data_IF_546062897261
#
_entry.id   IF_546062897261
#
_cell.length_a   1.000
_cell.length_b   1.000
_cell.length_c   1.000
_cell.angle_alpha   90.00
_cell.angle_beta   90.00
_cell.angle_gamma   90.00
#
_symmetry.space_group_name_H-M   'P 1'
#
loop_
_entity.id
_entity.type
_entity.pdbx_description
1 polymer ?
#
# COMPACT_ATOMS: atom_id res chain seq x y z
N UNK A 1 -19.37 9.22 -23.17
CA UNK A 1 -19.11 8.38 -21.97
C UNK A 1 -18.65 9.36 -21.19
N UNK A 2 -19.10 8.93 -20.05
CA UNK A 2 -18.94 10.20 -18.31
C UNK A 2 -18.05 9.24 -17.78
N UNK A 3 -16.96 9.58 -17.66
CA UNK A 3 -15.37 9.31 -17.10
C UNK A 3 -15.37 8.68 -15.78
N UNK A 4 -15.58 8.35 -14.74
CA UNK A 4 -15.67 7.98 -13.25
C UNK A 4 -14.32 8.28 -13.28
N UNK A 5 -13.91 9.36 -12.32
CA UNK A 5 -12.43 9.79 -11.80
C UNK A 5 -12.78 9.56 -10.68
N UNK A 6 -11.47 8.56 -10.02
CA UNK A 6 -11.97 8.12 -8.42
C UNK A 6 -10.69 9.00 -7.82
N UNK A 7 -11.22 9.33 -6.99
CA UNK A 7 -9.61 10.36 -6.18
C UNK A 7 -9.00 9.70 -5.15
N UNK A 8 -7.77 9.38 -5.05
CA UNK A 8 -7.43 8.25 -3.86
C UNK A 8 -6.71 9.43 -2.95
N UNK A 9 -7.83 9.73 -1.44
CA UNK A 9 -7.17 10.52 -0.43
C UNK A 9 -6.75 9.76 1.08
N UNK A 10 -5.42 10.24 1.67
CA UNK A 10 -5.54 9.39 2.62
C UNK A 10 -4.92 10.12 3.87
N UNK A 11 -5.08 9.95 5.33
CA UNK A 11 -4.75 10.63 6.28
C UNK A 11 -4.32 9.88 7.43
N UNK A 12 -3.31 9.54 8.51
CA UNK A 12 -3.28 9.27 9.48
C UNK A 12 -2.70 10.16 10.64
N UNK A 13 -3.79 9.52 12.16
CA UNK A 13 -3.48 10.49 13.14
C UNK A 13 -2.80 9.53 14.26
N UNK A 14 -1.84 10.36 14.76
CA UNK A 14 -0.90 9.76 16.29
C UNK A 14 -1.29 9.20 17.51
N UNK A 15 -2.65 9.70 17.22
CA UNK A 15 -3.45 9.78 18.49
C UNK A 15 -2.39 9.89 19.95
N UNK A 16 -2.16 9.14 21.01
CA UNK A 16 -1.43 9.27 22.09
C UNK A 16 -0.36 8.52 22.27
N UNK A 17 -0.28 7.97 20.96
CA UNK A 17 1.32 7.52 20.91
C UNK A 17 2.36 8.27 20.55
N UNK A 18 4.06 7.62 20.81
CA UNK A 18 5.05 8.53 20.62
C UNK A 18 5.21 8.77 19.36
N UNK A 19 4.95 7.44 18.38
CA UNK A 19 5.39 8.00 17.09
C UNK A 19 4.26 7.19 16.35
N UNK A 20 4.54 7.63 15.17
CA UNK A 20 3.40 7.34 13.94
C UNK A 20 4.19 5.90 13.39
N UNK A 21 3.47 4.44 13.58
CA UNK A 21 3.96 2.97 12.92
C UNK A 21 2.41 3.43 12.04
N UNK A 22 1.89 3.75 11.50
CA UNK A 22 1.36 3.64 10.42
C UNK A 22 1.53 4.14 9.39
N UNK A 23 1.49 3.74 7.81
CA UNK A 23 1.63 4.23 6.32
C UNK A 23 0.79 4.03 5.54
N UNK A 24 0.70 4.81 4.68
CA UNK A 24 -0.85 5.07 3.76
C UNK A 24 -0.31 5.33 2.53
N UNK A 25 -0.60 4.98 1.45
CA UNK A 25 -0.71 5.11 0.39
C UNK A 25 -1.29 4.72 -0.84
N UNK A 26 -1.32 5.87 -2.02
CA UNK A 26 -2.11 5.46 -3.01
C UNK A 26 -2.06 5.97 -4.19
N UNK A 27 -3.02 5.91 -5.39
CA UNK A 27 -2.40 6.52 -6.87
C UNK A 27 -3.31 5.72 -7.88
N UNK A 28 -3.26 6.59 -8.69
CA UNK A 28 -3.63 6.35 -10.14
C UNK A 28 -2.70 5.23 -11.10
N UNK A 29 -3.30 4.04 -11.51
CA UNK A 29 -2.59 3.45 -12.65
C UNK A 29 -3.33 3.24 -14.17
N UNK A 30 -2.91 2.59 -14.96
CA UNK A 30 -3.18 2.71 -16.16
C UNK A 30 -4.17 1.83 -15.90
N UNK A 31 -6.21 2.25 -16.25
CA UNK A 31 -6.89 1.35 -16.33
C UNK A 31 -7.92 0.90 -14.39
N UNK A 32 -6.77 1.64 -13.97
CA UNK A 32 -7.45 1.68 -12.36
C UNK A 32 -7.26 2.61 -11.33
N UNK A 33 -7.31 2.17 -9.76
CA UNK A 33 -6.32 3.07 -8.70
C UNK A 33 -5.87 1.83 -7.73
N UNK A 34 -4.81 2.04 -6.91
CA UNK A 34 -4.98 1.41 -5.50
C UNK A 34 -4.63 2.57 -4.29
N UNK A 35 -5.26 1.75 -3.42
CA UNK A 35 -4.93 2.18 -2.11
C UNK A 35 -4.61 1.11 -1.49
N UNK A 36 -3.40 1.69 -0.30
CA UNK A 36 -3.00 0.40 1.04
C UNK A 36 -2.75 1.47 2.05
N UNK A 37 -2.82 0.37 3.48
CA UNK A 37 -2.50 1.28 4.90
C UNK A 37 -1.64 -0.16 5.36
N UNK A 38 -0.28 0.46 6.31
CA UNK A 38 0.18 -0.60 7.06
C UNK A 38 0.29 0.05 8.24
N UNK A 39 -0.12 -1.35 9.46
CA UNK A 39 -0.05 -0.79 11.03
C UNK A 39 1.26 -1.25 11.25
N UNK A 40 2.20 -1.08 11.94
CA UNK A 40 3.89 -1.39 12.43
C UNK A 40 3.64 -1.44 13.67
N UNK A 41 4.08 -3.00 13.61
CA UNK A 41 3.27 -3.73 14.92
C UNK A 41 4.17 -3.05 16.32
N UNK A 42 3.45 -2.31 16.98
CA UNK A 42 3.75 -1.64 18.08
C UNK A 42 4.72 -2.27 19.02
N UNK A 43 5.74 -1.45 19.81
CA UNK A 43 7.07 -2.25 20.48
C UNK A 43 8.12 -3.49 19.55
N UNK A 44 8.21 -3.39 18.78
CA UNK A 44 9.08 -3.43 17.99
C UNK A 44 9.54 -2.26 17.39
N UNK A 45 11.44 -1.90 17.90
CA UNK A 45 12.40 -1.04 17.91
C UNK A 45 11.87 0.20 16.54
N UNK A 46 11.22 -0.59 15.19
CA UNK A 46 11.60 0.10 13.77
C UNK A 46 10.39 -0.45 13.40
N UNK A 47 9.03 -0.02 14.14
CA UNK A 47 7.56 -0.29 13.45
C UNK A 47 7.20 0.78 12.27
N UNK A 48 7.50 1.74 12.40
CA UNK A 48 7.21 3.06 11.37
C UNK A 48 8.13 2.52 10.12
N UNK A 49 9.08 2.06 9.97
CA UNK A 49 10.12 1.40 9.03
C UNK A 49 9.45 0.27 8.58
N UNK A 50 9.09 -0.79 8.93
CA UNK A 50 8.47 -1.95 8.53
C UNK A 50 7.08 -1.09 7.72
N UNK A 51 6.20 -0.35 8.42
CA UNK A 51 5.15 0.01 7.42
C UNK A 51 5.46 0.95 6.26
N UNK A 52 6.32 1.74 6.65
CA UNK A 52 6.47 2.67 5.50
C UNK A 52 7.35 2.12 4.32
N UNK A 53 8.20 1.02 4.61
CA UNK A 53 8.80 -0.35 3.75
C UNK A 53 7.61 -1.27 2.61
N UNK A 54 6.95 -1.47 3.55
CA UNK A 54 5.66 -2.34 2.99
C UNK A 54 4.97 -1.28 2.10
N UNK A 55 4.65 0.41 2.24
CA UNK A 55 3.90 1.10 1.80
C UNK A 55 4.52 1.36 -0.02
N UNK A 56 5.94 1.35 0.44
CA UNK A 56 6.77 2.45 -0.45
C UNK A 56 6.99 0.91 -1.31
N UNK A 57 7.33 -0.60 -1.13
CA UNK A 57 7.32 -1.63 -1.85
C UNK A 57 5.43 -2.18 -2.70
N UNK A 58 4.43 -1.94 -2.06
CA UNK A 58 3.59 -1.54 -3.09
C UNK A 58 3.29 -0.57 -3.53
N UNK A 59 3.67 0.59 -3.49
CA UNK A 59 3.86 1.65 -4.92
C UNK A 59 4.64 1.20 -6.26
N UNK A 60 5.77 0.60 -5.05
CA UNK A 60 6.96 0.14 -6.27
C UNK A 60 6.16 -1.40 -7.05
N UNK A 61 5.38 -1.98 -6.61
CA UNK A 61 4.76 -3.24 -7.04
C UNK A 61 3.81 -2.48 -8.50
N UNK A 62 2.64 -1.93 -7.78
CA UNK A 62 1.23 -1.37 -8.94
C UNK A 62 1.94 -0.29 -9.82
N UNK A 63 2.90 0.37 -9.76
CA UNK A 63 3.80 0.87 -10.70
C UNK A 63 4.44 -0.11 -11.85
N UNK A 64 4.66 -1.25 -11.56
CA UNK A 64 5.21 -1.75 -12.40
C UNK A 64 4.29 -3.26 -13.06
N UNK A 65 3.84 -3.71 -12.47
CA UNK A 65 2.90 -4.90 -12.51
C UNK A 65 1.57 -4.79 -13.43
N UNK A 66 1.32 -5.15 -14.36
CA UNK A 66 0.32 -5.00 -15.30
C UNK A 66 -0.95 -5.54 -14.67
N UNK A 67 -2.49 -4.56 -14.77
CA UNK A 67 -3.32 -5.19 -14.70
C UNK A 67 -3.93 -6.48 -14.55
N UNK A 68 -4.23 -7.11 -13.75
CA UNK A 68 -5.07 -8.68 -14.42
C UNK A 68 -5.95 -8.32 -14.83
N UNK A 69 -5.76 -8.86 -16.31
CA UNK A 69 -6.78 -8.67 -17.96
C UNK A 69 -8.05 -10.16 -17.64
N UNK A 70 -7.99 -10.98 -16.67
CA UNK A 70 -8.94 -12.14 -16.53
C UNK A 70 -9.40 -12.17 -14.89
N UNK A 71 -9.05 -10.83 -14.17
CA UNK A 71 -10.15 -10.79 -13.12
C UNK A 71 -9.51 -11.36 -12.06
N UNK A 72 -8.33 -12.13 -11.74
CA UNK A 72 -7.56 -12.75 -10.90
C UNK A 72 -6.96 -11.22 -10.12
N UNK A 73 -7.68 -10.59 -9.58
CA UNK A 73 -7.24 -9.72 -8.33
C UNK A 73 -6.26 -9.84 -7.58
N UNK A 74 -7.27 -11.40 -6.98
CA UNK A 74 -6.42 -11.78 -5.31
C UNK A 74 -5.37 -11.81 -5.46
N UNK A 75 -4.78 -12.52 -6.52
CA UNK A 75 -3.63 -13.76 -7.23
C UNK A 75 -2.65 -12.23 -6.64
N UNK A 76 -2.96 -11.35 -7.45
CA UNK A 76 -2.27 -9.97 -8.22
C UNK A 76 -2.14 -9.36 -7.04
N UNK A 77 -3.12 -8.88 -6.22
CA UNK A 77 -2.34 -8.40 -4.95
C UNK A 77 -2.14 -8.84 -3.60
N UNK A 78 -1.76 -10.10 -3.87
CA UNK A 78 -1.17 -10.93 -2.79
C UNK A 78 0.28 -10.88 -3.45
N UNK A 79 0.29 -11.16 -4.81
CA UNK A 79 1.96 -11.15 -5.39
C UNK A 79 2.35 -9.48 -4.94
N UNK A 80 1.52 -8.13 -4.64
CA UNK A 80 1.48 -6.79 -4.19
C UNK A 80 2.22 -7.30 -2.57
N UNK A 81 1.44 -7.94 -1.97
CA UNK A 81 1.57 -8.33 -0.71
C UNK A 81 2.61 -9.02 0.08
N UNK A 82 3.23 -9.97 -1.40
CA UNK A 82 4.50 -10.91 -0.83
C UNK A 82 5.50 -10.04 -1.54
N UNK A 83 5.37 -8.61 -2.01
CA UNK A 83 6.69 -8.24 -2.36
C UNK A 83 6.96 -6.99 -1.00
N UNK A 84 5.80 -6.53 -0.38
CA UNK A 84 6.08 -5.77 0.68
C UNK A 84 6.57 -6.89 1.92
N UNK A 85 5.88 -8.07 1.63
CA UNK A 85 7.06 -9.34 2.69
C UNK A 85 8.62 -9.16 3.01
N UNK A 86 8.59 -9.85 1.66
CA UNK A 86 10.36 -9.40 1.21
C UNK A 86 10.86 -8.45 1.11
N UNK A 87 10.26 -7.31 1.32
CA UNK A 87 10.83 -5.88 1.50
C UNK A 87 11.00 -5.75 3.05
N UNK A 88 10.24 -6.22 3.76
CA UNK A 88 10.51 -5.59 5.39
C UNK A 88 11.09 -7.20 6.22
N UNK A 89 11.45 -7.74 6.06
CA UNK A 89 12.43 -8.62 5.57
C UNK A 89 14.04 -8.79 5.27
#
# INVERSE_FOLDING_TARGET
MERTVVRIEGGQALGQRQRQEDAWGGGEMTGGCWAAVADGLGGHREGDRASRTAIDAIREHMRTMPLPADADWSAWLESGVMSAHRAVE
#
